data_IF_255429201189
#
_entry.id   IF_255429201189
#
_cell.length_a   1.000
_cell.length_b   1.000
_cell.length_c   1.000
_cell.angle_alpha   90.00
_cell.angle_beta   90.00
_cell.angle_gamma   90.00
#
_symmetry.space_group_name_H-M   'P 1'
#
loop_
_entity.id
_entity.type
_entity.pdbx_description
1 polymer ?
#
# COMPACT_ATOMS: atom_id res chain seq x y z
N UNK A 1 39.31 25.26 4.39
CA UNK A 1 39.00 26.57 4.55
C UNK A 1 38.03 26.88 5.65
N UNK A 2 37.93 27.16 6.62
CA UNK A 2 36.56 26.88 8.23
C UNK A 2 37.10 28.14 8.63
N UNK A 3 37.35 29.29 8.85
CA UNK A 3 37.70 30.57 9.54
C UNK A 3 36.90 31.72 9.33
N UNK A 4 36.46 31.69 8.63
CA UNK A 4 35.52 33.06 8.53
C UNK A 4 33.75 33.52 8.27
N UNK A 5 33.72 32.19 9.08
CA UNK A 5 32.31 32.51 9.42
C UNK A 5 31.49 32.91 10.74
N UNK A 6 32.90 32.78 11.29
CA UNK A 6 32.38 32.71 12.80
C UNK A 6 32.49 34.20 13.51
N UNK A 7 32.45 34.91 12.42
CA UNK A 7 32.78 36.77 12.88
C UNK A 7 31.32 37.62 12.25
N UNK A 8 30.56 36.94 11.62
CA UNK A 8 29.20 37.71 11.78
C UNK A 8 28.01 37.13 12.11
N UNK A 9 28.45 36.31 13.31
CA UNK A 9 27.06 35.63 14.06
C UNK A 9 26.93 36.49 15.42
N UNK A 10 28.26 37.45 15.95
CA UNK A 10 28.12 37.73 16.64
C UNK A 10 27.50 39.74 16.73
N UNK A 11 27.29 40.36 15.36
CA UNK A 11 26.43 41.15 15.21
C UNK A 11 25.05 41.48 15.26
N UNK A 12 24.63 40.32 15.21
CA UNK A 12 22.89 40.15 15.02
C UNK A 12 22.23 39.97 16.46
N UNK A 13 23.60 39.90 18.07
CA UNK A 13 23.11 39.91 19.17
C UNK A 13 22.93 40.77 19.66
N UNK A 14 23.08 42.22 19.14
CA UNK A 14 22.98 43.67 19.94
C UNK A 14 21.56 44.33 19.39
N UNK A 15 20.68 43.98 18.22
CA UNK A 15 19.47 44.59 17.74
C UNK A 15 18.38 44.23 18.65
N UNK A 16 18.31 43.50 19.77
CA UNK A 16 16.72 43.42 20.46
C UNK A 16 17.19 43.64 21.81
N UNK A 17 17.87 44.48 22.44
CA UNK A 17 18.39 44.64 24.01
C UNK A 17 18.57 46.56 23.69
N UNK A 18 17.05 47.12 24.42
CA UNK A 18 17.18 48.49 23.82
C UNK A 18 17.79 49.17 24.62
N UNK A 19 18.53 49.93 23.70
CA UNK A 19 19.47 51.33 24.79
C UNK A 19 18.64 52.54 24.51
N UNK A 20 17.67 52.71 25.85
CA UNK A 20 17.27 54.07 26.29
C UNK A 20 18.84 54.98 25.96
N UNK A 21 19.03 56.17 24.99
CA UNK A 21 20.09 56.74 25.01
C UNK A 21 20.36 57.15 24.31
N UNK A 22 19.65 57.97 23.44
CA UNK A 22 19.50 58.84 21.95
C UNK A 22 20.14 59.97 23.14
N UNK A 23 21.42 60.96 23.17
CA UNK A 23 21.47 61.84 23.15
C UNK A 23 22.90 62.20 23.03
N UNK A 24 23.76 63.10 22.06
CA UNK A 24 24.56 63.95 21.87
C UNK A 24 25.92 63.42 21.45
N UNK A 25 26.61 62.98 20.26
CA UNK A 25 27.90 63.45 19.91
C UNK A 25 27.48 64.12 18.04
N UNK A 26 28.20 65.41 18.53
CA UNK A 26 28.63 66.39 17.59
C UNK A 26 29.26 65.80 16.11
N UNK A 27 28.51 66.70 15.15
CA UNK A 27 28.19 66.67 13.86
C UNK A 27 30.08 67.04 13.34
N UNK A 28 30.89 66.94 13.53
CA UNK A 28 32.35 67.42 13.16
C UNK A 28 33.71 66.09 13.72
N UNK A 29 32.90 64.85 12.84
CA UNK A 29 34.16 64.00 13.23
C UNK A 29 33.85 63.45 11.70
N UNK A 30 34.34 63.90 10.45
CA UNK A 30 34.95 63.10 9.01
C UNK A 30 35.53 61.94 9.69
N UNK A 31 34.97 60.53 9.44
CA UNK A 31 35.64 59.46 9.52
C UNK A 31 35.97 59.01 8.33
N UNK A 32 37.34 59.28 7.80
CA UNK A 32 37.58 58.96 6.44
C UNK A 32 37.86 57.69 5.89
N UNK A 33 36.79 56.92 6.53
CA UNK A 33 36.94 55.04 6.57
C UNK A 33 35.22 54.98 6.55
N UNK A 34 34.76 55.06 5.55
CA UNK A 34 33.62 55.14 4.94
C UNK A 34 32.96 54.92 3.87
N UNK A 35 34.33 55.37 2.82
CA UNK A 35 34.30 54.88 1.15
C UNK A 35 34.72 53.52 0.98
N UNK A 36 35.05 52.82 1.79
CA UNK A 36 35.50 51.36 1.12
C UNK A 36 35.17 50.18 2.18
N UNK A 37 34.19 50.21 2.59
CA UNK A 37 33.12 49.26 2.86
C UNK A 37 32.24 49.16 1.05
N UNK A 38 32.67 48.18 0.57
CA UNK A 38 32.39 47.65 -1.16
C UNK A 38 31.53 47.32 -1.02
N UNK A 39 30.10 47.53 -0.80
CA UNK A 39 29.01 47.00 -0.26
C UNK A 39 28.76 45.62 -1.62
N UNK A 40 29.46 44.62 -1.00
CA UNK A 40 28.82 43.26 -1.65
C UNK A 40 27.25 43.06 -2.04
N UNK A 41 26.81 43.45 -2.56
CA UNK A 41 25.52 42.78 -2.99
C UNK A 41 25.15 41.64 -2.95
N UNK A 42 25.03 41.05 -2.23
CA UNK A 42 24.65 39.81 -1.68
C UNK A 42 23.41 39.78 -2.78
N UNK A 43 23.44 38.28 -3.63
CA UNK A 43 22.20 38.66 -4.50
C UNK A 43 21.42 37.08 -3.59
N UNK A 44 20.45 37.75 -2.96
CA UNK A 44 19.83 37.32 -1.97
C UNK A 44 18.95 35.98 -2.73
N UNK A 45 18.67 36.05 -4.17
CA UNK A 45 18.13 34.35 -4.94
C UNK A 45 19.22 33.73 -4.77
N UNK A 46 20.34 34.12 -4.67
CA UNK A 46 21.54 32.89 -4.79
C UNK A 46 21.79 32.14 -3.50
N UNK A 47 21.37 33.37 -2.44
CA UNK A 47 21.48 32.35 -1.40
C UNK A 47 20.24 31.96 -0.80
N UNK A 48 19.08 31.96 -1.59
CA UNK A 48 18.15 31.47 -1.13
C UNK A 48 17.85 30.01 -2.11
N UNK A 49 18.78 30.03 -3.17
CA UNK A 49 19.06 28.75 -4.32
C UNK A 49 20.16 28.14 -3.46
N UNK A 50 20.73 28.20 -2.52
CA UNK A 50 22.33 27.41 -2.17
C UNK A 50 21.50 27.15 -0.89
N UNK A 51 20.87 27.88 -0.51
CA UNK A 51 20.25 27.15 0.77
C UNK A 51 19.77 25.61 0.67
N UNK A 52 18.41 26.02 -0.49
CA UNK A 52 17.77 25.08 -1.29
C UNK A 52 18.98 23.96 -1.54
N UNK A 53 19.67 24.20 -2.50
CA UNK A 53 20.90 23.04 -3.01
C UNK A 53 21.44 22.22 -1.56
N UNK A 54 21.87 22.91 -0.69
CA UNK A 54 22.33 22.42 0.43
C UNK A 54 21.44 21.38 1.43
N UNK A 55 20.00 22.05 1.32
CA UNK A 55 18.59 21.09 1.82
C UNK A 55 18.78 19.92 1.15
N UNK A 56 18.45 19.75 -0.04
CA UNK A 56 18.40 18.43 -1.22
C UNK A 56 19.21 17.32 -1.07
N UNK A 57 20.92 18.33 -0.92
CA UNK A 57 21.98 17.56 -1.03
C UNK A 57 22.40 16.61 0.43
N UNK A 58 21.74 17.41 1.77
CA UNK A 58 21.48 16.90 3.06
C UNK A 58 20.68 15.49 3.00
N UNK A 59 19.50 15.29 1.78
CA UNK A 59 18.62 14.22 2.15
C UNK A 59 19.39 12.98 1.47
N UNK A 60 19.83 12.01 2.51
CA UNK A 60 20.33 10.72 2.54
C UNK A 60 19.88 10.01 1.79
N UNK A 61 21.34 9.22 1.17
CA UNK A 61 20.98 8.37 -0.35
C UNK A 61 21.57 6.53 0.29
N UNK A 62 20.83 5.36 -0.03
CA UNK A 62 20.10 5.37 -0.82
C UNK A 62 18.69 6.02 -0.10
N UNK A 63 17.80 6.37 -1.41
CA UNK A 63 16.24 7.35 -0.55
C UNK A 63 15.73 5.57 -0.37
N UNK A 64 15.05 5.77 0.94
CA UNK A 64 14.05 5.03 1.44
C UNK A 64 12.78 5.61 1.99
N UNK A 65 12.06 5.01 2.27
CA UNK A 65 10.96 5.72 2.75
C UNK A 65 10.64 6.95 3.82
N UNK A 66 11.92 6.58 4.54
CA UNK A 66 12.02 7.39 5.61
C UNK A 66 12.12 8.66 5.15
N UNK A 67 12.52 8.83 3.57
CA UNK A 67 13.13 10.30 3.58
C UNK A 67 11.61 11.02 3.10
N UNK A 68 10.57 10.61 2.78
CA UNK A 68 9.28 11.22 2.56
C UNK A 68 9.05 12.19 2.79
N UNK A 69 8.93 12.89 4.19
CA UNK A 69 8.56 13.81 4.60
C UNK A 69 10.06 15.06 4.59
N UNK A 70 11.33 14.97 3.80
CA UNK A 70 12.27 15.76 3.72
C UNK A 70 11.89 16.23 2.68
N UNK A 71 11.69 14.61 1.52
CA UNK A 71 11.24 15.21 -0.17
C UNK A 71 10.22 16.16 -0.44
N UNK A 72 9.52 16.00 0.64
CA UNK A 72 7.51 16.67 0.28
C UNK A 72 7.84 18.23 1.18
N UNK A 73 8.52 18.28 2.13
CA UNK A 73 9.57 19.80 2.64
C UNK A 73 10.26 20.02 1.71
N UNK A 74 11.25 19.37 0.44
CA UNK A 74 11.83 20.17 -0.81
C UNK A 74 10.80 20.26 -1.52
N UNK A 75 10.07 20.02 -1.74
CA UNK A 75 9.28 20.43 -3.46
C UNK A 75 8.23 21.82 -2.58
N UNK A 76 7.93 21.75 -1.22
CA UNK A 76 7.46 23.06 -0.90
C UNK A 76 8.60 24.11 -0.68
N UNK A 77 9.55 23.81 -0.09
CA UNK A 77 10.13 25.07 0.05
C UNK A 77 10.61 25.52 -1.27
N UNK A 78 10.89 24.49 -2.49
CA UNK A 78 10.83 24.96 -4.36
C UNK A 78 9.91 25.60 -4.80
N UNK A 79 8.71 25.50 -3.95
CA UNK A 79 7.73 25.68 -4.82
C UNK A 79 7.20 27.58 -4.33
N UNK A 80 8.15 27.91 -3.10
CA UNK A 80 7.64 28.71 -2.31
C UNK A 80 9.15 29.75 -2.77
N UNK A 81 10.10 29.41 -3.47
CA UNK A 81 11.70 30.25 -4.12
C UNK A 81 10.54 31.42 -5.18
N UNK A 82 10.84 32.15 -4.43
CA UNK A 82 11.50 33.75 -6.00
C UNK A 82 11.25 33.39 -7.16
N UNK A 83 10.84 33.11 -8.43
CA UNK A 83 11.08 32.91 -9.80
C UNK A 83 12.42 32.94 -10.18
N UNK A 84 13.21 34.18 -9.88
CA UNK A 84 14.69 34.50 -10.27
C UNK A 84 15.49 33.74 -8.69
N UNK A 85 15.21 32.75 -8.03
CA UNK A 85 15.57 32.08 -7.29
C UNK A 85 15.87 30.72 -7.55
N UNK A 86 14.48 30.20 -8.14
CA UNK A 86 14.19 29.09 -8.83
C UNK A 86 15.55 28.64 -10.00
N UNK A 87 15.37 29.65 -10.86
CA UNK A 87 16.54 29.58 -12.13
C UNK A 87 17.92 29.21 -11.75
N UNK A 88 18.00 29.79 -10.45
CA UNK A 88 19.53 29.46 -9.68
C UNK A 88 19.95 28.23 -8.94
N UNK A 89 18.72 27.48 -8.97
CA UNK A 89 18.60 26.27 -8.55
C UNK A 89 19.22 25.19 -9.19
N UNK A 90 20.49 24.39 -8.29
CA UNK A 90 21.19 23.76 -9.24
C UNK A 90 21.21 21.82 -8.76
N UNK A 91 20.10 21.58 -7.57
CA UNK A 91 19.61 20.29 -7.60
C UNK A 91 18.20 20.08 -8.10
N UNK A 92 17.45 20.72 -8.78
CA UNK A 92 16.44 20.72 -8.98
C UNK A 92 15.93 19.12 -9.92
N UNK A 93 16.65 18.81 -10.54
CA UNK A 93 16.78 17.48 -11.47
C UNK A 93 17.26 16.59 -10.29
N UNK A 94 18.00 16.46 -9.24
CA UNK A 94 18.17 15.65 -8.08
C UNK A 94 17.03 15.61 -7.24
N UNK A 95 15.93 16.50 -6.88
CA UNK A 95 14.92 16.51 -6.26
C UNK A 95 14.03 15.64 -7.03
N UNK A 96 13.50 15.96 -8.32
CA UNK A 96 12.76 15.05 -9.45
C UNK A 96 13.43 13.37 -9.41
N UNK A 97 14.52 13.41 -9.27
CA UNK A 97 15.02 11.61 -9.21
C UNK A 97 14.40 10.92 -7.84
N UNK A 98 14.26 11.98 -6.80
CA UNK A 98 14.03 11.43 -5.54
C UNK A 98 12.89 11.32 -5.26
N UNK A 99 11.84 12.18 -5.82
CA UNK A 99 10.67 12.03 -5.70
C UNK A 99 10.21 10.50 -6.89
N UNK A 100 10.93 10.23 -7.59
CA UNK A 100 10.91 9.04 -8.80
C UNK A 100 11.03 7.67 -7.74
N UNK A 101 11.92 7.59 -7.13
CA UNK A 101 12.81 6.77 -6.35
C UNK A 101 11.72 6.48 -5.28
N UNK A 102 10.97 7.12 -5.14
CA UNK A 102 10.23 7.01 -4.01
C UNK A 102 8.99 7.00 -4.41
N UNK A 103 8.47 7.57 -5.21
CA UNK A 103 6.98 6.40 -5.78
C UNK A 103 7.32 5.57 -6.29
N UNK A 104 8.22 4.92 -7.03
CA UNK A 104 8.51 4.03 -6.83
C UNK A 104 8.16 2.59 -5.97
N UNK A 105 9.05 3.02 -4.31
CA UNK A 105 9.13 1.95 -3.52
C UNK A 105 7.68 2.17 -2.95
N UNK A 106 7.13 3.44 -2.96
CA UNK A 106 5.65 3.51 -2.59
C UNK A 106 4.39 2.39 -3.08
N UNK A 107 5.18 2.39 -4.21
CA UNK A 107 4.40 1.01 -5.48
C UNK A 107 4.84 -0.11 -4.98
N UNK A 108 5.84 -0.22 -4.65
CA UNK A 108 6.16 -1.45 -4.75
C UNK A 108 5.89 -1.79 -2.91
N UNK A 109 5.48 -0.87 -2.21
CA UNK A 109 5.26 -1.19 -0.78
C UNK A 109 4.14 -2.11 -1.13
N UNK A 110 2.99 -0.94 -1.58
CA UNK A 110 1.55 -1.54 -2.06
C UNK A 110 1.43 -3.00 -2.33
N UNK A 111 2.10 -3.08 -3.76
CA UNK A 111 2.42 -4.45 -4.10
C UNK A 111 2.74 -5.32 -3.15
N UNK A 112 3.69 -5.40 -2.78
CA UNK A 112 4.45 -6.18 -1.42
C UNK A 112 3.32 -6.69 -0.44
N UNK A 113 2.39 -5.91 -0.40
CA UNK A 113 1.26 -5.70 1.01
C UNK A 113 0.28 -6.74 0.19
N UNK A 114 -0.43 -6.93 -0.80
CA UNK A 114 -1.62 -7.36 -1.49
C UNK A 114 -0.65 -8.98 -1.71
N UNK A 115 0.99 -8.73 -2.11
CA UNK A 115 1.18 -10.04 -2.26
C UNK A 115 1.26 -11.07 -1.25
N UNK A 116 1.78 -10.60 -0.11
CA UNK A 116 1.56 -11.30 1.45
C UNK A 116 0.24 -11.73 1.77
N UNK A 117 -0.76 -10.79 1.55
CA UNK A 117 -2.63 -11.20 1.57
C UNK A 117 -2.71 -12.59 0.62
N UNK A 118 -2.25 -12.93 -0.55
CA UNK A 118 -2.47 -13.59 -1.92
C UNK A 118 -1.82 -14.91 -1.11
N UNK A 119 -0.42 -14.62 -0.43
CA UNK A 119 0.38 -15.94 0.01
C UNK A 119 -0.53 -16.80 0.98
N UNK A 120 -0.69 -15.73 1.50
CA UNK A 120 -1.69 -16.25 3.05
C UNK A 120 -2.85 -17.07 2.93
N UNK A 121 -3.22 -16.65 1.30
CA UNK A 121 -4.31 -17.98 1.02
C UNK A 121 -4.00 -19.21 0.28
N UNK A 122 -2.75 -19.32 0.29
CA UNK A 122 -2.35 -20.76 0.25
C UNK A 122 -2.15 -21.90 0.99
N UNK A 123 -3.63 -22.54 0.64
CA UNK A 123 -3.97 -23.77 1.58
C UNK A 123 -5.10 -23.25 2.87
N UNK A 124 -5.20 -21.84 2.88
CA UNK A 124 -6.32 -20.66 3.72
C UNK A 124 -7.76 -20.59 2.76
N UNK A 125 -8.60 -21.29 3.28
CA UNK A 125 -10.12 -21.42 2.16
C UNK A 125 -11.00 -20.20 3.15
N UNK A 126 -10.44 -19.45 3.89
CA UNK A 126 -11.50 -18.33 4.56
C UNK A 126 -12.11 -17.25 3.26
N UNK A 127 -13.22 -17.44 2.92
CA UNK A 127 -13.82 -16.46 1.91
C UNK A 127 -13.95 -15.38 2.49
N UNK A 128 -13.93 -14.86 3.48
CA UNK A 128 -13.45 -13.64 3.98
C UNK A 128 -12.03 -12.79 3.42
N UNK A 129 -11.06 -13.78 3.71
CA UNK A 129 -9.82 -13.53 3.44
C UNK A 129 -9.47 -13.26 1.96
N UNK A 130 -10.24 -13.95 1.07
CA UNK A 130 -10.36 -14.20 -0.38
C UNK A 130 -10.92 -13.23 -0.90
N UNK A 131 -12.17 -12.42 -0.38
CA UNK A 131 -12.38 -11.47 -0.73
C UNK A 131 -11.48 -10.40 -0.40
N UNK A 132 -11.02 -10.07 0.87
CA UNK A 132 -10.36 -8.70 1.40
C UNK A 132 -8.92 -8.60 0.10
N UNK A 133 -8.34 -9.95 0.05
CA UNK A 133 -7.28 -9.90 -1.00
C UNK A 133 -8.24 -9.02 -2.48
N UNK A 134 -8.53 -9.84 -2.60
CA UNK A 134 -9.47 -9.33 -4.40
C UNK A 134 -9.76 -7.84 -4.18
N UNK A 135 -10.14 -7.42 -3.01
CA UNK A 135 -10.66 -6.02 -2.72
C UNK A 135 -9.16 -5.56 -2.81
N UNK A 136 -8.24 -5.58 -1.95
CA UNK A 136 -6.87 -5.11 -1.91
C UNK A 136 -6.25 -4.74 -3.24
N UNK A 137 -6.37 -5.99 -4.06
CA UNK A 137 -5.64 -5.99 -5.69
C UNK A 137 -6.91 -5.31 -5.77
N UNK A 138 -8.00 -5.09 -6.52
CA UNK A 138 -8.37 -4.10 -7.09
C UNK A 138 -8.09 -2.32 -7.08
N UNK A 139 -8.01 -2.56 -5.84
CA UNK A 139 -7.67 -0.91 -5.43
C UNK A 139 -5.85 -1.02 -5.99
N UNK A 140 -5.22 -1.47 -6.41
CA UNK A 140 -3.96 -1.12 -6.80
C UNK A 140 -4.26 -0.57 -8.58
N UNK A 141 -3.07 0.47 -8.94
CA UNK A 141 -2.99 0.74 -9.74
C UNK A 141 -2.49 -0.26 -10.88
N UNK A 142 -2.70 -0.02 -12.27
CA UNK A 142 -2.04 -0.84 -13.16
C UNK A 142 -0.95 -1.42 -13.03
N UNK A 143 0.40 -0.24 -12.68
CA UNK A 143 1.76 -0.44 -12.61
C UNK A 143 2.13 -1.71 -11.50
N UNK A 144 1.23 -1.54 -10.25
CA UNK A 144 1.19 -1.51 -9.01
C UNK A 144 0.65 -3.33 -9.10
N UNK A 145 -0.30 -3.68 -10.13
CA UNK A 145 -1.05 -4.88 -10.57
C UNK A 145 -0.07 -6.08 -11.15
N UNK A 146 0.92 -5.12 -11.90
CA UNK A 146 2.08 -6.18 -13.08
C UNK A 146 3.01 -6.47 -11.70
N UNK A 147 3.48 -5.71 -10.78
CA UNK A 147 3.96 -6.41 -9.99
C UNK A 147 4.00 -7.81 -8.78
N UNK A 148 2.64 -7.86 -9.16
CA UNK A 148 1.79 -8.50 -7.89
C UNK A 148 1.80 -10.22 -9.02
N UNK A 149 3.22 -10.74 -8.90
CA UNK A 149 3.14 -12.11 -9.33
C UNK A 149 2.53 -13.29 -9.58
N UNK A 150 1.82 -13.20 -8.12
CA UNK A 150 1.61 -14.31 -7.10
C UNK A 150 -0.45 -14.65 -7.82
N UNK A 151 -0.85 -13.54 -8.69
CA UNK A 151 -2.27 -13.66 -8.72
C UNK A 151 -3.46 -14.92 -8.73
N UNK A 152 -2.52 -16.07 -9.44
CA UNK A 152 -3.05 -17.42 -9.92
C UNK A 152 -3.29 -17.69 -8.10
N UNK A 153 -2.86 -16.95 -7.41
CA UNK A 153 -3.25 -18.16 -5.94
C UNK A 153 -4.88 -17.74 -5.75
N UNK A 154 -4.86 -16.19 -5.93
CA UNK A 154 -6.22 -16.13 -5.58
C UNK A 154 -7.46 -16.45 -6.76
N UNK A 155 -6.75 -16.78 -8.04
CA UNK A 155 -8.09 -16.43 -8.75
C UNK A 155 -8.51 -18.47 -8.46
N UNK A 156 -7.13 -19.23 -8.48
CA UNK A 156 -7.92 -20.89 -8.04
C UNK A 156 -8.14 -20.95 -6.46
N UNK A 157 -8.05 -20.26 -5.69
CA UNK A 157 -9.17 -19.70 -4.33
C UNK A 157 -10.29 -19.73 -4.92
N UNK A 158 -11.14 -18.41 -5.41
CA UNK A 158 -12.09 -17.62 -5.85
C UNK A 158 -12.77 -18.64 -6.40
N UNK A 159 -12.25 -19.64 -7.66
CA UNK A 159 -12.30 -20.80 -8.43
C UNK A 159 -12.99 -21.90 -7.62
N UNK A 160 -12.43 -22.23 -6.58
CA UNK A 160 -12.70 -23.16 -5.74
C UNK A 160 -14.08 -22.88 -4.57
N UNK A 161 -14.05 -22.54 -4.30
CA UNK A 161 -15.06 -21.28 -3.49
C UNK A 161 -16.51 -21.07 -4.33
N UNK A 162 -16.65 -20.85 -5.24
CA UNK A 162 -17.68 -21.22 -6.64
C UNK A 162 -18.41 -22.24 -6.66
N UNK A 163 -17.35 -23.39 -6.39
CA UNK A 163 -17.39 -24.97 -6.45
C UNK A 163 -18.44 -25.72 -5.15
N UNK A 164 -17.40 -25.03 -4.24
CA UNK A 164 -17.70 -25.27 -2.62
C UNK A 164 -19.29 -25.66 -2.70
N UNK A 165 -19.80 -26.52 -2.04
CA UNK A 165 -20.59 -26.43 -1.10
C UNK A 165 -20.77 -26.33 0.39
N UNK A 166 -21.81 -25.43 0.97
CA UNK A 166 -21.92 -25.31 2.46
C UNK A 166 -23.49 -25.97 2.83
N UNK A 167 -24.16 -25.92 3.67
CA UNK A 167 -25.39 -26.31 4.56
C UNK A 167 -26.35 -25.67 3.96
N UNK A 168 -25.98 -24.08 2.91
CA UNK A 168 -26.94 -23.40 2.74
C UNK A 168 -27.45 -23.16 1.19
N UNK A 169 -26.41 -23.47 0.50
CA UNK A 169 -25.78 -23.17 -0.56
C UNK A 169 -26.48 -23.76 -1.94
N UNK A 170 -27.29 -25.00 -1.94
CA UNK A 170 -27.91 -25.99 -2.94
C UNK A 170 -29.39 -25.65 -2.24
N UNK A 171 -30.16 -25.76 -3.82
CA UNK A 171 -31.74 -25.54 -3.58
C UNK A 171 -32.00 -27.26 -4.57
N UNK A 172 -33.54 -27.18 -3.78
CA UNK A 172 -33.68 -28.53 -5.19
C UNK A 172 -33.80 -28.47 -6.46
N UNK A 173 -32.94 -29.28 -7.30
CA UNK A 173 -33.36 -29.67 -8.65
C UNK A 173 -31.53 -29.29 -9.18
N UNK A 174 -30.78 -28.81 -8.39
CA UNK A 174 -29.47 -28.56 -8.48
C UNK A 174 -28.52 -29.77 -8.64
N UNK A 175 -27.53 -29.67 -10.09
CA UNK A 175 -26.83 -30.52 -10.28
C UNK A 175 -25.51 -30.40 -9.44
N UNK A 176 -25.01 -31.56 -9.07
CA UNK A 176 -23.65 -31.48 -8.10
C UNK A 176 -22.73 -32.85 -8.49
N UNK A 177 -21.59 -32.59 -8.15
CA UNK A 177 -20.95 -33.71 -8.38
C UNK A 177 -20.68 -34.54 -6.48
N UNK A 178 -21.11 -35.26 -6.16
CA UNK A 178 -21.22 -36.71 -4.98
C UNK A 178 -19.70 -37.00 -5.83
N UNK A 179 -18.50 -36.63 -5.04
CA UNK A 179 -17.22 -37.40 -4.90
C UNK A 179 -16.89 -38.64 -4.33
N UNK A 180 -17.66 -39.37 -3.83
CA UNK A 180 -17.74 -40.74 -3.43
C UNK A 180 -17.82 -41.07 -1.80
N UNK A 181 -18.16 -41.79 -1.47
CA UNK A 181 -18.04 -41.82 0.06
C UNK A 181 -19.70 -42.14 1.13
N UNK A 182 -19.86 -42.22 2.10
CA UNK A 182 -21.02 -42.17 2.63
C UNK A 182 -22.47 -41.59 2.19
N UNK A 183 -23.17 -42.46 1.96
CA UNK A 183 -24.88 -42.36 1.81
C UNK A 183 -25.61 -42.60 2.90
N UNK A 184 -26.39 -41.87 3.40
CA UNK A 184 -27.45 -41.80 5.13
C UNK A 184 -28.86 -42.10 4.00
N UNK A 185 -29.30 -42.97 5.57
CA UNK A 185 -30.80 -42.90 4.85
C UNK A 185 -31.72 -41.72 5.28
N UNK A 186 -31.09 -40.94 6.40
CA UNK A 186 -32.07 -40.32 6.78
C UNK A 186 -30.78 -38.39 6.83
N UNK A 187 -31.62 -37.29 6.80
CA UNK A 187 -30.18 -35.91 7.22
C UNK A 187 -30.03 -36.09 8.59
N UNK A 188 -30.18 -37.10 9.56
CA UNK A 188 -29.67 -36.64 10.86
C UNK A 188 -29.47 -38.11 11.26
N UNK A 189 -29.50 -39.29 10.34
CA UNK A 189 -28.65 -40.67 10.75
C UNK A 189 -27.12 -40.44 11.26
N UNK A 190 -27.44 -41.29 12.12
CA UNK A 190 -25.71 -41.35 12.96
C UNK A 190 -25.14 -42.45 12.03
N UNK A 191 -25.07 -43.63 11.35
CA UNK A 191 -24.23 -44.17 10.30
C UNK A 191 -24.35 -44.12 8.56
N UNK A 192 -23.32 -44.34 8.05
CA UNK A 192 -24.04 -45.05 6.67
C UNK A 192 -25.11 -46.20 6.28
N UNK A 193 -25.99 -45.95 5.23
CA UNK A 193 -26.36 -47.20 5.17
C UNK A 193 -25.52 -47.59 3.84
N UNK A 194 -25.13 -46.78 2.83
CA UNK A 194 -24.49 -47.60 1.60
C UNK A 194 -23.04 -46.53 1.40
N UNK A 195 -22.40 -47.03 0.51
CA UNK A 195 -20.57 -46.38 0.02
C UNK A 195 -21.30 -46.62 -1.29
N UNK A 196 -21.01 -45.11 -1.68
CA UNK A 196 -21.25 -45.16 -3.46
C UNK A 196 -19.95 -44.42 -3.99
N UNK A 197 -19.43 -44.91 -5.02
CA UNK A 197 -18.37 -43.86 -5.95
C UNK A 197 -18.91 -42.58 -6.58
N UNK A 198 -18.11 -42.04 -6.77
CA UNK A 198 -18.20 -40.31 -7.27
C UNK A 198 -19.63 -40.96 -8.42
N UNK A 199 -20.51 -39.76 -8.42
CA UNK A 199 -21.47 -39.69 -9.57
C UNK A 199 -21.99 -38.34 -9.47
N UNK A 200 -22.61 -38.43 -10.92
CA UNK A 200 -23.32 -36.39 -11.07
C UNK A 200 -24.92 -37.02 -10.77
N UNK A 201 -25.24 -36.39 -9.70
CA UNK A 201 -26.36 -36.28 -8.76
C UNK A 201 -27.61 -34.38 -9.37
N UNK A 202 -28.37 -35.47 -9.07
CA UNK A 202 -29.13 -33.97 -8.85
C UNK A 202 -29.91 -34.05 -7.44
N UNK A 203 -29.49 -33.09 -6.50
CA UNK A 203 -30.51 -32.51 -5.54
C UNK A 203 -31.81 -32.56 -5.36
N UNK A 204 -32.51 -33.79 -4.54
CA UNK A 204 -33.74 -34.01 -4.32
C UNK A 204 -34.94 -33.57 -3.22
N UNK A 205 -33.65 -33.51 -2.22
CA UNK A 205 -34.15 -32.52 -0.80
C UNK A 205 -33.28 -32.25 -0.38
N UNK A 206 -33.69 -30.85 0.34
CA UNK A 206 -32.77 -30.13 1.21
C UNK A 206 -33.32 -30.33 2.75
N UNK A 207 -32.39 -30.28 3.81
CA UNK A 207 -32.90 -30.59 5.14
C UNK A 207 -31.83 -29.65 5.99
N UNK A 208 -32.12 -27.97 5.55
CA UNK A 208 -31.10 -27.54 6.28
C UNK A 208 -30.50 -27.57 7.53
N UNK A 209 -29.38 -27.36 7.73
CA UNK A 209 -28.72 -27.13 9.12
C UNK A 209 -28.84 -28.82 10.07
N UNK A 210 -29.44 -29.49 8.99
CA UNK A 210 -29.22 -30.92 9.43
C UNK A 210 -27.65 -32.04 9.16
N UNK A 211 -27.39 -32.87 9.88
CA UNK A 211 -25.82 -33.46 9.41
C UNK A 211 -25.40 -33.96 8.02
N UNK A 212 -26.32 -34.11 7.41
CA UNK A 212 -26.58 -34.69 6.46
C UNK A 212 -27.14 -33.64 5.27
N UNK A 213 -27.38 -32.49 4.65
CA UNK A 213 -28.19 -31.18 4.34
C UNK A 213 -28.81 -31.87 3.08
N UNK A 214 -28.13 -32.87 2.25
CA UNK A 214 -28.56 -32.54 0.90
C UNK A 214 -28.97 -34.27 0.40
N UNK A 215 -30.40 -34.46 0.26
CA UNK A 215 -30.75 -35.39 -0.55
C UNK A 215 -30.27 -35.67 -2.41
N UNK A 216 -29.13 -36.43 -2.60
CA UNK A 216 -29.06 -36.71 -4.14
C UNK A 216 -29.46 -38.19 -4.33
N UNK A 217 -29.80 -37.87 -5.66
CA UNK A 217 -30.11 -39.14 -6.47
C UNK A 217 -29.36 -39.06 -7.75
N UNK A 218 -28.31 -40.04 -7.97
CA UNK A 218 -27.62 -40.57 -9.40
C UNK A 218 -28.49 -39.91 -10.55
N UNK A 219 -27.63 -39.70 -11.72
CA UNK A 219 -28.10 -39.54 -13.30
C UNK A 219 -27.16 -40.31 -14.25
N UNK A 220 -25.96 -40.82 -13.33
CA UNK A 220 -25.10 -41.63 -14.56
C UNK A 220 -25.46 -42.98 -13.82
N UNK A 221 -26.35 -43.75 -13.13
CA UNK A 221 -26.60 -45.03 -13.22
C UNK A 221 -25.52 -45.47 -12.13
N UNK A 222 -25.15 -44.76 -11.29
CA UNK A 222 -23.89 -44.94 -10.31
C UNK A 222 -24.55 -45.17 -8.85
N UNK A 223 -25.98 -45.58 -8.78
CA UNK A 223 -27.06 -45.95 -7.37
C UNK A 223 -26.67 -44.86 -6.45
N UNK A 224 -26.65 -44.18 -6.44
CA UNK A 224 -26.10 -42.63 -5.34
C UNK A 224 -27.61 -42.37 -5.24
N UNK A 225 -28.27 -42.31 -3.75
CA UNK A 225 -30.13 -42.22 -3.42
C UNK A 225 -29.84 -42.66 -1.65
N UNK A 226 -29.76 -41.07 -1.54
CA UNK A 226 -29.95 -40.71 -0.02
C UNK A 226 -29.41 -39.29 0.56
N UNK A 227 -29.08 -38.69 1.64
CA UNK A 227 -28.53 -37.96 2.21
C UNK A 227 -26.93 -37.93 2.47
N UNK A 228 -26.04 -36.92 2.11
CA UNK A 228 -24.74 -36.66 2.03
C UNK A 228 -24.42 -35.51 3.07
N UNK A 229 -22.71 -35.90 3.35
CA UNK A 229 -22.68 -34.98 3.70
C UNK A 229 -21.78 -34.25 2.73
N UNK A 230 -22.09 -32.62 3.54
CA UNK A 230 -21.40 -31.48 2.30
C UNK A 230 -19.94 -31.52 2.01
N UNK A 231 -19.03 -31.88 2.78
CA UNK A 231 -17.68 -32.27 2.33
C UNK A 231 -17.53 -33.05 1.34
N UNK A 232 -18.24 -34.47 0.58
CA UNK A 232 -18.49 -34.96 -0.35
C UNK A 232 -19.35 -34.53 -1.42
N UNK A 233 -19.33 -33.22 -1.35
CA UNK A 233 -20.16 -32.64 -2.92
C UNK A 233 -19.50 -31.16 -2.84
N UNK A 234 -19.74 -31.38 -4.21
CA UNK A 234 -19.04 -29.79 -4.90
C UNK A 234 -20.03 -29.57 -6.00
N UNK A 235 -20.14 -28.23 -6.30
CA UNK A 235 -20.78 -27.73 -7.47
C UNK A 235 -20.58 -28.04 -9.32
N UNK A 236 -21.59 -28.74 -9.62
CA UNK A 236 -20.70 -28.64 -11.28
C UNK A 236 -20.33 -27.61 -11.81
#
# INVERSE_FOLDING_TARGET
MKKHILGLLLLFFFLFLGIKGLNKLDETVKMPFIDNFKKEVIDENEVLAEQFDQFVNSIKTPITLEEESMIIEAQEKYDNLPLEAQEKVKTFEKLQEYKSQLQTLKDQQAASEVIKMINALDNNYDGKAIKAAREAYEKLTSQQKEMVINLFILEENEARLTKMVTNTNLNVGDIVIFKGGNVYYSSTSKKPTHNRPESRCKVTRVARNAKHPYHLVSLDGKRVYGWIDVKDIVKE
#
